data_IF_819767134904
#
_entry.id   IF_819767134904
#
_cell.length_a   1.000
_cell.length_b   1.000
_cell.length_c   1.000
_cell.angle_alpha   90.00
_cell.angle_beta   90.00
_cell.angle_gamma   90.00
#
_symmetry.space_group_name_H-M   'P 1'
#
loop_
_entity.id
_entity.type
_entity.pdbx_description
1 polymer ?
#
# COMPACT_ATOMS: atom_id res chain seq x y z
N UNK A 1 -2.38 -7.07 -6.96
CA UNK A 1 -1.24 -8.48 -7.13
C UNK A 1 -0.71 -8.39 -5.37
N UNK A 2 0.04 -9.50 -5.00
CA UNK A 2 0.89 -9.27 -4.11
C UNK A 2 2.04 -9.88 -4.41
N UNK A 3 3.46 -9.75 -3.89
CA UNK A 3 4.64 -9.82 -4.07
C UNK A 3 4.84 -11.43 -4.50
N UNK A 4 4.01 -12.14 -3.22
CA UNK A 4 3.87 -13.60 -3.56
C UNK A 4 3.73 -14.19 -4.89
N UNK A 5 2.47 -13.63 -5.29
CA UNK A 5 1.34 -13.73 -6.42
C UNK A 5 2.41 -13.68 -7.68
N UNK A 6 3.48 -12.33 -7.82
CA UNK A 6 4.15 -12.44 -8.61
C UNK A 6 5.64 -13.35 -8.53
N UNK A 7 5.83 -13.51 -7.44
CA UNK A 7 6.99 -14.40 -7.41
C UNK A 7 6.87 -16.07 -8.04
N UNK A 8 5.67 -16.68 -7.79
CA UNK A 8 4.63 -17.59 -8.39
C UNK A 8 4.90 -17.57 -9.82
N UNK A 9 4.40 -16.74 -10.55
CA UNK A 9 4.36 -16.03 -11.77
C UNK A 9 5.60 -16.21 -12.53
N UNK A 10 7.12 -15.60 -11.71
CA UNK A 10 7.65 -15.60 -12.56
C UNK A 10 8.46 -16.47 -12.46
N UNK A 11 8.37 -17.69 -11.56
CA UNK A 11 9.20 -18.54 -11.33
C UNK A 11 8.46 -19.99 -12.17
N UNK A 12 7.26 -19.92 -12.97
CA UNK A 12 6.59 -20.80 -13.37
C UNK A 12 6.09 -22.25 -12.47
N UNK A 13 6.83 -22.24 -11.63
CA UNK A 13 6.91 -23.93 -11.13
C UNK A 13 6.63 -23.86 -9.25
N UNK A 14 6.28 -24.69 -8.50
CA UNK A 14 5.48 -24.40 -7.22
C UNK A 14 7.35 -24.08 -6.21
N UNK A 15 7.20 -23.52 -4.80
CA UNK A 15 7.85 -23.66 -3.99
C UNK A 15 9.25 -24.17 -3.25
N UNK A 16 9.15 -25.40 -4.65
CA UNK A 16 9.96 -26.46 -4.63
C UNK A 16 11.70 -26.19 -5.41
N UNK A 17 11.71 -25.25 -5.76
CA UNK A 17 12.72 -24.40 -6.68
C UNK A 17 13.72 -23.56 -6.13
N UNK A 18 14.09 -23.30 -4.87
CA UNK A 18 14.66 -22.40 -4.51
C UNK A 18 16.16 -22.33 -4.47
N UNK A 19 16.50 -23.04 -5.18
CA UNK A 19 18.02 -23.62 -5.30
C UNK A 19 18.56 -23.70 -7.03
N UNK A 20 18.49 -22.40 -7.10
CA UNK A 20 19.48 -22.30 -8.27
C UNK A 20 19.10 -21.75 -9.88
N UNK A 21 19.35 -20.59 -9.64
CA UNK A 21 19.25 -19.81 -11.06
C UNK A 21 18.08 -18.87 -11.67
N UNK A 22 17.95 -17.66 -11.26
CA UNK A 22 17.05 -16.57 -11.83
C UNK A 22 17.91 -15.37 -11.50
N UNK A 23 18.69 -14.38 -11.95
CA UNK A 23 18.92 -13.11 -11.82
C UNK A 23 18.39 -12.16 -10.95
N UNK A 24 18.14 -12.16 -10.06
CA UNK A 24 17.00 -11.17 -9.55
C UNK A 24 18.25 -10.92 -8.85
N UNK A 25 18.43 -8.98 -9.39
CA UNK A 25 19.88 -8.33 -8.47
C UNK A 25 19.64 -8.66 -6.82
N UNK A 26 20.29 -8.76 -6.17
CA UNK A 26 20.60 -8.27 -5.13
C UNK A 26 20.70 -7.58 -4.66
N UNK A 27 20.42 -6.28 -5.64
CA UNK A 27 20.99 -4.66 -5.19
C UNK A 27 19.87 -4.16 -3.90
N UNK A 28 20.23 -3.68 -3.04
CA UNK A 28 19.27 -3.30 -1.93
C UNK A 28 19.42 -1.42 -2.42
N UNK A 29 18.21 -0.87 -2.47
CA UNK A 29 18.09 0.29 -2.72
C UNK A 29 17.54 1.37 -2.22
N UNK A 30 17.81 2.39 -1.88
CA UNK A 30 16.91 3.34 -0.78
C UNK A 30 16.57 4.62 -1.93
N UNK A 31 15.09 4.59 -2.54
CA UNK A 31 14.75 4.99 -3.40
C UNK A 31 13.41 5.95 -2.83
N UNK A 32 13.22 7.01 -3.78
CA UNK A 32 12.01 7.79 -3.90
C UNK A 32 10.85 7.63 -4.24
N UNK A 33 9.92 7.27 -3.57
CA UNK A 33 8.53 6.59 -3.79
C UNK A 33 7.72 8.22 -4.18
N UNK A 34 8.07 9.57 -3.55
CA UNK A 34 7.34 10.21 -4.23
C UNK A 34 8.15 11.56 -4.23
N UNK A 35 7.92 12.46 -4.88
CA UNK A 35 9.01 13.42 -4.43
C UNK A 35 8.91 14.28 -3.85
N UNK A 36 9.97 15.42 -3.36
CA UNK A 36 9.20 16.05 -1.93
C UNK A 36 7.81 16.76 -1.68
N UNK A 37 6.87 17.05 -1.42
CA UNK A 37 5.49 17.77 -1.14
C UNK A 37 4.55 17.86 0.53
N UNK A 38 4.02 18.36 0.51
CA UNK A 38 2.80 18.24 1.23
C UNK A 38 2.25 16.59 1.57
N UNK A 39 2.92 15.76 1.96
CA UNK A 39 2.39 14.08 1.91
C UNK A 39 0.75 14.49 2.89
N UNK A 40 -0.13 13.70 2.66
CA UNK A 40 -1.11 13.32 3.09
C UNK A 40 -0.65 12.77 4.25
N UNK A 41 -1.69 12.68 5.36
CA UNK A 41 -1.36 11.44 6.33
C UNK A 41 -1.28 10.27 6.17
N UNK A 42 -2.16 9.99 5.35
CA UNK A 42 -2.82 8.53 4.69
C UNK A 42 -1.97 7.95 3.81
N UNK A 43 -1.34 8.68 3.00
CA UNK A 43 0.16 8.26 2.23
C UNK A 43 1.29 7.55 3.03
N UNK A 44 1.44 8.22 3.91
CA UNK A 44 2.26 7.30 4.54
C UNK A 44 2.25 5.92 5.08
N UNK A 45 0.80 5.65 5.58
CA UNK A 45 0.27 4.48 6.01
C UNK A 45 0.13 3.64 4.89
N UNK A 46 -0.55 4.06 3.32
CA UNK A 46 -0.59 3.28 2.59
C UNK A 46 0.77 2.70 1.95
N UNK A 47 1.86 3.63 2.20
CA UNK A 47 3.11 3.39 1.63
C UNK A 47 3.87 2.28 2.62
N UNK A 48 3.57 1.93 4.05
CA UNK A 48 3.72 1.20 5.43
C UNK A 48 3.06 -0.51 4.24
N UNK A 49 1.49 0.07 4.34
CA UNK A 49 0.57 -1.40 4.11
C UNK A 49 1.60 -1.90 2.68
N UNK A 50 1.58 -1.08 1.30
CA UNK A 50 2.40 -1.45 0.67
C UNK A 50 3.70 -1.61 0.74
N UNK A 51 4.55 -1.33 1.43
CA UNK A 51 5.48 -2.21 1.70
C UNK A 51 5.45 -3.39 2.23
N UNK A 52 5.22 -3.22 3.49
CA UNK A 52 4.77 -5.14 4.01
C UNK A 52 4.75 -5.84 3.01
N UNK A 53 3.71 -5.45 2.44
CA UNK A 53 3.57 -6.48 0.87
C UNK A 53 4.72 -7.09 -0.18
N UNK A 54 5.24 -5.73 -0.25
CA UNK A 54 6.50 -6.05 -1.42
C UNK A 54 7.95 -6.60 -0.80
N UNK A 55 7.87 -6.80 0.69
CA UNK A 55 9.18 -6.80 1.08
C UNK A 55 9.80 -5.64 1.31
N UNK A 56 9.26 -4.53 1.12
CA UNK A 56 10.12 -3.27 1.47
C UNK A 56 9.91 -2.51 2.88
N UNK A 57 11.04 -1.81 3.19
CA UNK A 57 10.62 -0.90 4.34
C UNK A 57 10.25 0.19 3.77
N UNK A 58 8.94 1.01 4.37
CA UNK A 58 8.35 2.45 4.12
C UNK A 58 9.03 3.08 5.13
N UNK A 59 9.70 4.38 4.94
CA UNK A 59 9.97 5.22 5.79
C UNK A 59 9.73 7.12 5.18
N UNK A 60 9.90 7.67 5.67
CA UNK A 60 9.58 9.09 5.43
C UNK A 60 10.39 10.12 5.95
N UNK A 61 11.12 11.39 4.88
CA UNK A 61 12.25 12.20 6.15
C UNK A 61 11.31 13.42 5.70
N UNK A 62 11.02 14.88 6.73
CA UNK A 62 10.58 15.85 6.53
C UNK A 62 11.81 16.77 6.52
N UNK A 63 11.55 17.90 5.34
CA UNK A 63 12.72 19.30 5.54
C UNK A 63 10.98 20.33 5.04
N UNK A 64 11.47 21.40 5.77
CA UNK A 64 10.41 22.09 5.56
C UNK A 64 9.10 22.31 5.18
N UNK A 65 8.82 21.45 5.87
CA UNK A 65 7.29 21.03 5.70
C UNK A 65 6.68 20.04 4.98
N UNK A 66 7.67 19.48 4.32
CA UNK A 66 7.50 18.93 2.45
C UNK A 66 8.38 17.56 3.20
N UNK A 67 7.56 16.27 2.94
CA UNK A 67 7.94 14.85 3.00
C UNK A 67 8.47 14.18 2.00
N UNK A 68 9.14 13.61 1.98
CA UNK A 68 9.39 12.71 0.74
C UNK A 68 8.96 11.31 1.73
N UNK A 69 8.56 10.40 0.62
CA UNK A 69 8.24 9.15 0.97
C UNK A 69 9.57 8.01 0.50
N UNK A 70 10.01 7.04 1.10
CA UNK A 70 10.99 6.60 0.55
C UNK A 70 10.77 4.67 0.57
N UNK A 71 11.29 4.36 0.08
CA UNK A 71 11.71 2.67 0.10
C UNK A 71 12.76 1.84 0.31
N UNK A 72 13.18 1.34 1.01
CA UNK A 72 14.43 0.21 1.56
C UNK A 72 13.70 -0.85 1.00
N UNK A 73 14.62 -1.34 -0.28
CA UNK A 73 14.08 -2.60 -0.33
C UNK A 73 15.17 -3.41 -1.72
N UNK A 74 14.93 -4.78 -2.06
CA UNK A 74 15.85 -5.04 -3.02
C UNK A 74 14.81 -4.25 -4.10
N UNK A 75 16.09 -4.05 -5.54
CA UNK A 75 15.39 -3.12 -6.51
C UNK A 75 14.40 -3.74 -7.45
N UNK A 76 13.91 -4.68 -7.71
CA UNK A 76 12.75 -5.14 -8.44
C UNK A 76 11.48 -5.44 -7.67
N UNK A 77 11.39 -5.43 -6.16
CA UNK A 77 10.41 -5.29 -5.08
C UNK A 77 9.64 -4.22 -4.84
N UNK A 78 10.80 -2.88 -4.87
CA UNK A 78 10.80 -1.89 -4.47
C UNK A 78 10.34 -0.56 -6.02
N UNK A 79 10.81 -1.12 -6.90
CA UNK A 79 9.97 -0.88 -8.16
C UNK A 79 8.91 -1.27 -8.81
N UNK A 80 8.12 -2.23 -8.14
CA UNK A 80 6.97 -2.75 -8.38
C UNK A 80 6.06 -2.39 -7.52
N UNK A 81 6.13 -2.14 -5.82
CA UNK A 81 5.99 -1.48 -4.66
C UNK A 81 5.75 0.09 -5.06
N UNK A 82 6.23 0.39 -5.35
CA UNK A 82 6.44 2.15 -6.09
C UNK A 82 5.12 2.22 -7.16
N UNK A 83 4.77 1.08 -8.38
CA UNK A 83 3.65 1.52 -9.34
C UNK A 83 2.68 1.05 -9.01
N UNK A 84 2.42 0.05 -7.57
CA UNK A 84 1.31 -0.68 -6.87
C UNK A 84 0.82 0.50 -5.65
N UNK A 85 1.75 1.29 -5.13
CA UNK A 85 1.25 2.79 -4.43
C UNK A 85 0.82 3.60 -5.55
N UNK A 86 1.50 3.86 -6.58
CA UNK A 86 0.89 4.81 -7.19
C UNK A 86 -0.32 4.68 -7.66
N UNK A 87 -0.84 3.52 -8.05
CA UNK A 87 -2.07 2.78 -8.70
C UNK A 87 -2.72 2.81 -7.45
N UNK A 88 -2.42 2.73 -6.04
CA UNK A 88 -3.51 2.56 -4.93
C UNK A 88 -3.90 4.17 -4.60
N UNK A 89 -2.90 4.91 -4.92
CA UNK A 89 -2.88 6.82 -4.50
C UNK A 89 -4.32 6.75 -5.69
N UNK A 90 -4.02 6.72 -6.89
CA UNK A 90 -5.38 6.95 -7.66
C UNK A 90 -6.29 6.30 -7.74
N UNK A 91 -6.30 4.97 -7.37
CA UNK A 91 -7.96 4.58 -6.88
C UNK A 91 -8.39 4.75 -5.52
N UNK A 92 -7.66 5.26 -4.37
CA UNK A 92 -8.63 6.08 -3.36
C UNK A 92 -8.52 7.23 -3.67
N UNK A 93 -7.80 8.29 -4.29
CA UNK A 93 -8.77 9.32 -4.68
C UNK A 93 -10.34 9.31 -5.60
N UNK A 94 -9.86 8.64 -6.19
CA UNK A 94 -11.04 8.70 -7.68
C UNK A 94 -12.37 7.77 -6.09
N UNK A 95 -11.66 7.01 -5.98
CA UNK A 95 -13.08 5.86 -4.78
C UNK A 95 -13.78 7.12 -4.11
N UNK A 96 -12.81 7.80 -3.02
CA UNK A 96 -13.27 8.78 -2.00
C UNK A 96 -13.87 10.16 -3.02
N UNK A 97 -13.35 10.35 -4.30
CA UNK A 97 -13.92 11.66 -4.74
C UNK A 97 -15.57 11.62 -5.37
N UNK A 98 -15.96 10.59 -5.96
CA UNK A 98 -17.23 9.41 -6.00
C UNK A 98 -17.58 9.56 -4.86
N UNK A 99 -17.13 9.03 -3.84
CA UNK A 99 -18.37 8.95 -2.37
C UNK A 99 -18.53 10.06 -1.71
N UNK A 100 -17.83 11.14 -1.82
CA UNK A 100 -18.19 12.86 -1.51
C UNK A 100 -18.92 13.29 -2.54
N UNK A 101 -18.58 13.21 -3.50
CA UNK A 101 -19.72 13.77 -4.46
C UNK A 101 -21.43 13.29 -4.77
N UNK A 102 -21.34 11.52 -4.58
CA UNK A 102 -22.65 10.69 -4.13
C UNK A 102 -23.25 11.31 -2.84
N UNK A 103 -22.49 11.10 -1.84
CA UNK A 103 -22.92 11.90 -0.65
C UNK A 103 -23.46 14.00 -0.82
N UNK A 104 -22.74 14.77 -1.52
CA UNK A 104 -23.03 15.99 -1.67
C UNK A 104 -24.50 15.64 -2.36
N UNK A 105 -24.82 14.99 -3.12
CA UNK A 105 -26.34 14.52 -4.12
C UNK A 105 -27.06 14.17 -2.92
N UNK A 106 -26.75 13.29 -2.03
CA UNK A 106 -28.25 13.08 -1.02
C UNK A 106 -28.39 14.02 -0.17
N UNK A 107 -27.95 15.63 -0.39
CA UNK A 107 -28.56 16.55 0.70
C UNK A 107 -27.77 16.55 2.29
N UNK A 108 -26.76 15.88 2.12
CA UNK A 108 -25.79 15.89 3.89
C UNK A 108 -25.35 17.37 3.90
N UNK A 109 -24.80 17.70 5.26
CA UNK A 109 -24.09 18.96 5.76
C UNK A 109 -22.65 18.86 4.98
N UNK A 110 -22.51 20.12 4.37
CA UNK A 110 -21.72 20.82 3.12
C UNK A 110 -20.79 21.66 3.56
N UNK A 111 -20.75 21.07 4.98
CA UNK A 111 -19.77 21.96 5.67
C UNK A 111 -18.06 21.56 5.48
N UNK A 112 -17.28 22.44 5.14
CA UNK A 112 -16.07 22.05 4.60
C UNK A 112 -15.28 21.18 5.60
N UNK A 113 -15.04 21.44 6.76
CA UNK A 113 -14.65 20.85 8.21
C UNK A 113 -15.45 19.50 8.37
N UNK A 114 -16.80 18.92 8.28
CA UNK A 114 -17.22 17.71 7.85
C UNK A 114 -16.97 16.99 7.09
N UNK A 115 -17.28 17.62 5.66
CA UNK A 115 -16.85 16.73 4.69
C UNK A 115 -15.25 16.23 4.75
N UNK A 116 -14.09 16.81 5.34
CA UNK A 116 -12.97 16.92 5.41
C UNK A 116 -12.81 14.95 6.35
N UNK A 117 -13.97 15.45 7.74
CA UNK A 117 -13.74 14.13 8.57
C UNK A 117 -14.15 12.93 7.66
N UNK A 118 -15.56 13.06 7.06
CA UNK A 118 -15.99 12.21 5.97
C UNK A 118 -14.87 11.58 5.30
N UNK A 119 -14.47 12.52 4.55
CA UNK A 119 -13.06 12.10 3.15
C UNK A 119 -12.41 11.21 4.48
N UNK A 120 -11.67 11.90 5.81
CA UNK A 120 -10.63 10.91 6.22
C UNK A 120 -11.31 9.49 6.52
N UNK A 121 -12.45 9.52 7.13
CA UNK A 121 -13.26 7.93 7.64
C UNK A 121 -13.43 7.19 6.14
N UNK A 122 -13.80 7.63 5.63
CA UNK A 122 -13.64 6.35 4.02
C UNK A 122 -12.26 6.53 3.79
N UNK A 123 -11.05 7.52 3.80
CA UNK A 123 -9.96 6.87 2.87
C UNK A 123 -9.11 5.93 4.20
N UNK A 124 -9.64 6.14 5.92
CA UNK A 124 -9.06 5.56 6.46
C UNK A 124 -9.38 3.67 6.64
N UNK A 125 -11.13 3.51 6.14
CA UNK A 125 -11.66 2.10 5.78
C UNK A 125 -11.19 2.05 4.35
N UNK A 126 -10.94 2.60 3.92
CA UNK A 126 -9.98 2.10 2.54
C UNK A 126 -8.66 1.23 2.67
N UNK A 127 -7.91 1.94 3.36
CA UNK A 127 -6.47 1.62 3.45
C UNK A 127 -6.42 0.25 4.46
N UNK A 128 -7.19 0.22 5.33
CA UNK A 128 -7.72 -1.11 5.86
C UNK A 128 -8.00 -2.33 5.72
N UNK A 129 -9.25 -1.86 5.00
CA UNK A 129 -9.67 -3.01 3.77
C UNK A 129 -8.62 -3.95 2.82
N UNK A 130 -7.73 -2.75 2.25
CA UNK A 130 -7.10 -2.89 1.58
C UNK A 130 -5.98 -4.23 2.15
N UNK A 131 -5.41 -3.45 3.48
CA UNK A 131 -4.41 -4.18 4.52
C UNK A 131 -4.95 -5.56 4.53
N UNK A 132 -6.45 -5.81 5.30
CA UNK A 132 -6.90 -6.97 5.40
C UNK A 132 -6.79 -7.89 4.44
N UNK A 133 -7.31 -7.64 3.06
CA UNK A 133 -7.49 -7.88 1.87
C UNK A 133 -5.84 -9.10 1.87
N UNK A 134 -4.58 -8.22 1.78
CA UNK A 134 -3.38 -8.88 2.28
C UNK A 134 -3.79 -9.86 3.10
N UNK A 135 -3.37 -9.46 3.96
CA UNK A 135 -3.37 -10.43 5.08
C UNK A 135 -4.13 -12.08 4.67
N UNK A 136 -5.73 -11.80 4.67
CA UNK A 136 -5.83 -12.74 4.16
C UNK A 136 -5.51 -13.73 2.76
N UNK A 137 -5.01 -13.22 1.86
CA UNK A 137 -4.64 -13.31 1.21
C UNK A 137 -3.22 -14.37 1.39
N UNK A 138 -2.42 -13.52 2.45
CA UNK A 138 -1.31 -14.60 2.68
C UNK A 138 -1.40 -15.44 4.26
N UNK A 139 -2.53 -15.30 5.03
CA UNK A 139 -2.80 -16.33 5.31
C UNK A 139 -3.30 -17.79 4.52
N UNK A 140 -4.72 -17.78 3.60
CA UNK A 140 -4.92 -18.23 2.55
C UNK A 140 -4.32 -19.34 1.96
N UNK A 141 -3.46 -18.41 1.57
CA UNK A 141 -2.16 -19.59 1.14
C UNK A 141 -0.50 -19.62 1.93
N UNK A 142 -0.84 -19.65 2.75
CA UNK A 142 0.45 -19.32 4.00
C UNK A 142 1.54 -19.02 3.15
N UNK A 143 1.64 -17.62 2.64
CA UNK A 143 2.87 -16.86 2.12
C UNK A 143 3.66 -15.82 3.30
N UNK A 144 3.65 -15.73 4.40
CA UNK A 144 4.34 -15.23 5.39
C UNK A 144 5.36 -15.35 5.05
N UNK A 145 6.45 -16.83 5.07
CA UNK A 145 7.52 -16.81 5.06
C UNK A 145 7.89 -16.14 3.50
N UNK A 146 7.41 -15.81 2.60
CA UNK A 146 7.52 -15.50 1.20
C UNK A 146 7.89 -14.08 1.13
N UNK A 147 6.91 -13.61 2.05
CA UNK A 147 6.61 -11.79 2.43
C UNK A 147 8.15 -11.12 3.27
N UNK A 148 8.73 -12.20 3.99
CA UNK A 148 10.18 -11.67 4.58
C UNK A 148 11.04 -10.91 4.09
N UNK A 149 11.33 -9.98 4.45
CA UNK A 149 12.56 -9.29 3.96
C UNK A 149 13.36 -9.61 4.01
N UNK A 150 14.74 -9.82 2.56
CA UNK A 150 15.76 -10.09 2.47
C UNK A 150 17.21 -9.58 3.70
N UNK A 151 17.95 -10.13 3.90
CA UNK A 151 18.72 -9.89 5.24
C UNK A 151 19.24 -8.73 4.84
N UNK A 152 19.55 -8.75 4.22
CA UNK A 152 20.13 -7.01 3.35
C UNK A 152 19.98 -6.37 3.50
N UNK A 153 18.40 -6.52 3.31
CA UNK A 153 17.22 -5.23 3.44
C UNK A 153 17.11 -5.08 4.53
N UNK A 154 17.19 -5.61 5.67
CA UNK A 154 16.70 -5.68 6.99
C UNK A 154 18.36 -4.71 7.97
N UNK A 155 19.45 -5.46 7.48
CA UNK A 155 20.20 -4.72 7.52
C UNK A 155 20.93 -3.29 7.45
N UNK A 156 20.57 -3.11 5.99
CA UNK A 156 20.18 -1.50 5.41
C UNK A 156 19.07 -0.66 6.44
N UNK A 157 17.99 -1.40 6.55
CA UNK A 157 17.14 -0.45 7.35
C UNK A 157 17.74 -0.67 8.85
N UNK A 158 18.13 -1.24 9.62
CA UNK A 158 19.32 -1.18 10.90
C UNK A 158 20.12 -0.18 10.67
N UNK A 159 20.68 0.08 9.64
CA UNK A 159 22.21 0.98 9.55
C UNK A 159 21.61 2.38 9.65
N UNK A 160 20.51 2.82 8.72
CA UNK A 160 19.63 4.08 8.59
C UNK A 160 19.15 4.84 9.81
N UNK A 161 19.22 3.91 10.91
CA UNK A 161 19.38 4.79 12.28
C UNK A 161 17.42 4.81 12.07
N UNK A 162 16.29 4.73 11.72
CA UNK A 162 15.33 5.20 11.29
C UNK A 162 14.68 5.25 13.03
N UNK A 163 14.05 6.15 13.00
CA UNK A 163 12.82 6.35 14.69
C UNK A 163 11.26 6.44 14.04
N UNK A 164 10.67 5.92 15.43
CA UNK A 164 9.16 5.95 15.11
C UNK A 164 8.24 7.64 14.76
N UNK A 165 7.79 7.32 13.78
CA UNK A 165 7.01 8.81 13.01
C UNK A 165 6.41 9.26 14.24
N UNK A 166 5.64 10.48 14.21
CA UNK A 166 5.05 11.24 15.22
C UNK A 166 3.93 11.18 14.84
N UNK A 167 2.89 10.88 15.20
CA UNK A 167 1.38 10.82 14.74
C UNK A 167 0.82 11.81 14.80
N UNK A 168 0.22 12.08 13.02
CA UNK A 168 -0.47 13.46 13.18
C UNK A 168 -1.60 13.59 13.78
N UNK A 169 -2.22 14.72 14.25
CA UNK A 169 -3.47 15.14 14.49
C UNK A 169 -4.12 15.71 12.94
N UNK A 170 -5.43 14.30 13.21
CA UNK A 170 -6.13 14.31 11.91
C UNK A 170 -7.81 14.51 12.61
N UNK A 171 -8.84 15.17 11.60
CA UNK A 171 -9.76 15.65 11.70
C UNK A 171 -10.64 14.25 11.26
N UNK A 172 -11.37 13.47 12.01
CA UNK A 172 -12.39 12.29 11.71
C UNK A 172 -14.03 12.65 11.92
N UNK A 173 -14.77 12.68 11.11
CA UNK A 173 -15.87 12.78 11.50
C UNK A 173 -16.62 11.68 12.17
N UNK A 174 -15.61 10.46 12.52
CA UNK A 174 -16.58 9.25 13.14
C UNK A 174 -17.64 8.63 12.72
N UNK A 175 -17.69 8.75 10.99
CA UNK A 175 -18.39 8.11 10.90
C UNK A 175 -18.68 6.92 10.26
N UNK A 176 -19.21 5.77 10.55
CA UNK A 176 -19.19 4.46 10.56
C UNK A 176 -19.60 3.88 9.20
N UNK A 177 -20.68 4.52 8.21
CA UNK A 177 -20.60 4.67 6.85
C UNK A 177 -19.64 5.13 6.39
N UNK A 178 -19.01 6.26 6.08
CA UNK A 178 -18.01 6.49 5.47
C UNK A 178 -16.92 5.33 6.17
N UNK A 179 -16.73 4.75 6.58
CA UNK A 179 -15.04 3.88 7.00
C UNK A 179 -15.60 2.59 6.47
N UNK A 180 -17.06 2.19 6.69
CA UNK A 180 -17.43 0.77 6.21
C UNK A 180 -17.72 0.92 4.66
N UNK A 181 -17.62 1.66 3.93
CA UNK A 181 -17.99 2.01 2.31
C UNK A 181 -16.67 2.04 1.64
N UNK A 182 -15.57 2.91 2.56
CA UNK A 182 -13.78 2.86 2.24
C UNK A 182 -13.54 1.25 2.35
N UNK A 183 -13.85 1.14 3.41
CA UNK A 183 -13.27 -0.80 3.57
C UNK A 183 -13.59 -1.66 2.37
N UNK A 184 -15.09 -2.01 2.03
CA UNK A 184 -15.53 -2.44 0.93
C UNK A 184 -14.82 -2.04 0.09
N UNK A 185 -14.46 -0.82 -0.31
CA UNK A 185 -13.71 -0.53 -1.50
C UNK A 185 -12.29 -0.89 -1.65
N UNK A 186 -11.32 -0.83 -0.53
CA UNK A 186 -10.61 -1.47 -0.38
C UNK A 186 -10.03 -2.70 -0.48
N UNK A 187 -10.88 -3.71 0.13
CA UNK A 187 -11.34 -5.26 -0.04
C UNK A 187 -11.53 -5.54 -1.62
N UNK A 188 -12.40 -4.24 -2.23
CA UNK A 188 -12.11 -4.60 -3.92
C UNK A 188 -10.90 -4.35 -4.82
N UNK A 189 -9.93 -3.94 -4.04
CA UNK A 189 -8.32 -3.18 -4.68
C UNK A 189 -7.93 -4.33 -5.66
N UNK A 190 -7.95 -3.66 -6.81
CA UNK A 190 -6.97 -4.85 -7.89
C UNK A 190 -6.12 -4.19 -8.67
N UNK A 191 -4.65 -4.95 -9.02
CA UNK A 191 -3.95 -4.07 -9.80
C UNK A 191 -4.12 -4.93 -10.80
N UNK A 192 -4.08 -3.86 -12.29
CA UNK A 192 -4.33 -4.38 -13.57
C UNK A 192 -3.60 -5.85 -13.95
N UNK A 193 -2.10 -6.21 -13.48
CA UNK A 193 -2.27 -7.67 -13.17
C UNK A 193 -2.90 -8.91 -12.55
N UNK A 194 -3.75 -8.18 -11.39
CA UNK A 194 -4.32 -9.15 -10.85
C UNK A 194 -5.54 -9.63 -11.42
N UNK A 195 -6.02 -8.19 -12.47
CA UNK A 195 -6.85 -8.69 -13.08
C UNK A 195 -6.92 -9.45 -14.41
N UNK A 196 -5.51 -10.10 -14.84
CA UNK A 196 -4.95 -10.74 -15.96
C UNK A 196 -5.60 -12.16 -15.40
N UNK A 197 -4.62 -12.47 -14.22
CA UNK A 197 -4.55 -13.59 -13.33
C UNK A 197 -5.99 -14.22 -13.06
N UNK A 198 -6.95 -13.35 -12.41
CA UNK A 198 -8.15 -13.67 -12.10
C UNK A 198 -9.15 -14.22 -13.49
N UNK A 199 -8.47 -13.86 -14.45
CA UNK A 199 -9.41 -14.53 -16.04
C UNK A 199 -8.80 -15.63 -15.99
N UNK A 200 -7.25 -15.90 -15.69
CA UNK A 200 -6.71 -17.17 -16.15
C UNK A 200 -7.03 -18.30 -15.30
N UNK A 201 -7.44 -17.90 -14.12
CA UNK A 201 -7.48 -18.61 -12.73
C UNK A 201 -8.77 -19.28 -12.80
N UNK A 202 -9.85 -18.32 -14.10
CA UNK A 202 -11.44 -18.67 -14.16
C UNK A 202 -11.44 -19.78 -15.54
N UNK A 203 -10.64 -19.97 -16.25
CA UNK A 203 -11.00 -20.93 -17.28
C UNK A 203 -10.01 -22.23 -17.26
#
# INVERSE_FOLDING_TARGET
MLMAQRIMAENGITMTEIEGNNSFSNEVVDIPITSPYRTPWWHKILATVIGENFRCEAYYYTINQKSQLMFIGLKQDTEVAIKVFNYAVNAINYHTAKYIEQLKRGGVNNKPLYLTGIRNDYILGYIDGLRDKFNEQVEKNNWALILIKDDAVIEAVEKKGLRKGRRSSINFACSDNAYASGYRKGREFETREGLIESQNASM
#
